data_IF_148695889588
#
_entry.id   IF_148695889588
#
_cell.length_a   1.000
_cell.length_b   1.000
_cell.length_c   1.000
_cell.angle_alpha   90.00
_cell.angle_beta   90.00
_cell.angle_gamma   90.00
#
_symmetry.space_group_name_H-M   'P 1'
#
loop_
_entity.id
_entity.type
_entity.pdbx_description
1 polymer ?
#
# COMPACT_ATOMS: atom_id res chain seq x y z
N UNK A 1 -19.40 -29.77 18.95
CA UNK A 1 -19.63 -28.32 18.91
C UNK A 1 -18.06 -27.98 18.48
N UNK A 2 -18.10 -26.65 17.64
CA UNK A 2 -16.92 -25.82 17.28
C UNK A 2 -16.23 -25.50 18.31
N UNK A 3 -15.00 -25.98 18.65
CA UNK A 3 -13.95 -25.70 20.18
C UNK A 3 -13.45 -24.14 19.26
N UNK A 4 -13.84 -23.47 18.80
CA UNK A 4 -13.00 -22.34 18.22
C UNK A 4 -13.80 -21.27 18.21
N UNK A 5 -14.92 -21.68 17.91
CA UNK A 5 -16.21 -20.46 17.28
C UNK A 5 -17.49 -20.55 18.81
N UNK A 6 -17.89 -19.63 18.56
CA UNK A 6 -19.56 -19.42 19.38
C UNK A 6 -20.25 -18.58 18.85
N UNK A 7 -21.48 -19.05 19.35
CA UNK A 7 -22.53 -17.85 18.23
C UNK A 7 -22.62 -16.93 19.22
N UNK A 8 -22.95 -15.93 18.60
CA UNK A 8 -23.48 -14.63 19.17
C UNK A 8 -24.86 -13.61 18.77
N UNK A 9 -25.78 -13.80 19.05
CA UNK A 9 -26.91 -13.50 18.96
C UNK A 9 -26.56 -11.91 18.60
N UNK A 10 -26.89 -11.37 17.77
CA UNK A 10 -27.20 -9.64 17.10
C UNK A 10 -28.47 -9.65 16.56
N UNK A 11 -29.44 -8.12 17.29
CA UNK A 11 -30.14 -7.56 16.99
C UNK A 11 -30.00 -6.20 15.92
N UNK A 12 -30.53 -6.31 14.69
CA UNK A 12 -30.06 -5.25 13.31
C UNK A 12 -30.69 -4.00 13.87
N UNK A 13 -29.98 -2.99 13.88
CA UNK A 13 -30.22 -1.64 14.29
C UNK A 13 -31.55 -0.54 13.19
N UNK A 14 -31.03 -1.56 12.33
CA UNK A 14 -32.01 -0.48 11.07
C UNK A 14 -33.47 -1.77 10.64
N UNK A 15 -33.57 -2.63 10.40
CA UNK A 15 -34.59 -3.85 10.24
C UNK A 15 -35.06 -4.52 11.43
N UNK A 16 -34.30 -4.30 12.77
CA UNK A 16 -34.91 -4.69 14.16
C UNK A 16 -34.80 -6.56 13.97
N UNK A 17 -33.86 -7.37 12.91
CA UNK A 17 -34.05 -8.80 13.02
C UNK A 17 -33.30 -9.26 13.61
N UNK A 18 -33.30 -10.41 14.38
CA UNK A 18 -32.75 -10.89 15.31
C UNK A 18 -32.19 -11.88 14.08
N UNK A 19 -30.84 -12.48 14.65
CA UNK A 19 -29.72 -13.30 13.95
C UNK A 19 -28.29 -13.83 14.81
N UNK A 20 -27.96 -14.86 14.36
CA UNK A 20 -26.71 -15.36 14.73
C UNK A 20 -25.69 -15.58 13.85
N UNK A 21 -24.55 -14.80 14.55
CA UNK A 21 -23.34 -14.78 13.82
C UNK A 21 -22.38 -15.01 14.44
N UNK A 22 -20.76 -16.00 14.02
CA UNK A 22 -20.01 -16.57 14.59
C UNK A 22 -19.23 -15.85 15.26
N UNK A 23 -18.12 -15.73 16.03
CA UNK A 23 -17.13 -14.92 16.47
C UNK A 23 -16.07 -16.33 17.41
N UNK A 24 -14.90 -15.84 17.01
CA UNK A 24 -13.72 -16.53 17.68
C UNK A 24 -13.79 -16.28 18.86
N UNK A 25 -13.39 -17.38 19.82
CA UNK A 25 -13.53 -17.15 21.33
C UNK A 25 -11.60 -16.89 21.53
N UNK A 26 -11.69 -16.09 22.25
CA UNK A 26 -10.45 -15.48 22.72
C UNK A 26 -9.41 -16.33 23.23
N UNK A 27 -9.90 -17.52 24.11
CA UNK A 27 -9.18 -18.45 24.53
C UNK A 27 -8.66 -19.97 23.39
N UNK A 28 -9.62 -19.13 22.42
CA UNK A 28 -9.02 -20.41 21.29
C UNK A 28 -7.98 -19.75 20.15
N UNK A 29 -7.34 -18.27 20.34
CA UNK A 29 -6.64 -17.53 19.70
C UNK A 29 -5.62 -18.02 19.90
N UNK A 30 -4.68 -18.34 18.93
CA UNK A 30 -2.87 -18.61 18.69
C UNK A 30 -2.56 -18.34 17.85
N UNK A 31 -1.73 -16.90 17.75
CA UNK A 31 -0.56 -16.43 17.13
C UNK A 31 0.76 -17.42 16.72
N UNK A 32 0.42 -17.41 15.50
CA UNK A 32 1.63 -17.95 14.72
C UNK A 32 3.05 -17.07 14.29
N UNK A 33 2.59 -15.77 14.02
CA UNK A 33 3.77 -14.54 13.76
C UNK A 33 2.87 -13.37 13.71
N UNK A 34 3.50 -12.49 13.38
CA UNK A 34 2.80 -10.96 13.34
C UNK A 34 4.03 -10.25 12.12
N UNK A 35 3.41 -10.12 10.83
CA UNK A 35 3.92 -8.95 10.12
C UNK A 35 4.35 -7.97 10.88
N UNK A 36 5.36 -7.08 9.98
CA UNK A 36 5.79 -5.50 9.95
C UNK A 36 4.82 -4.90 10.03
N UNK A 37 3.65 -4.80 8.83
CA UNK A 37 2.42 -4.26 9.01
C UNK A 37 1.41 -4.01 9.65
N UNK A 38 1.70 -4.95 10.82
CA UNK A 38 0.57 -5.55 11.72
C UNK A 38 -0.17 -6.60 11.44
N UNK A 39 -0.40 -6.84 10.32
CA UNK A 39 -0.76 -8.81 9.96
C UNK A 39 -0.28 -9.83 10.96
N UNK A 40 -1.37 -10.19 11.68
CA UNK A 40 -1.62 -11.45 12.53
C UNK A 40 -1.59 -12.48 12.02
N UNK A 41 -0.95 -13.53 11.50
CA UNK A 41 -1.11 -15.13 11.34
C UNK A 41 -1.42 -15.67 12.77
N UNK A 42 -2.48 -16.54 12.28
CA UNK A 42 -3.50 -17.22 13.49
C UNK A 42 -2.66 -19.10 13.36
N UNK A 43 -2.78 -20.08 14.09
CA UNK A 43 -2.59 -21.27 13.83
C UNK A 43 -3.94 -21.99 13.47
N UNK A 44 -4.94 -21.22 14.44
CA UNK A 44 -6.49 -21.59 14.61
C UNK A 44 -7.27 -20.60 13.59
N UNK A 45 -8.59 -20.78 13.77
CA UNK A 45 -9.37 -19.76 12.51
C UNK A 45 -9.35 -18.38 12.91
N UNK A 46 -8.81 -17.95 11.82
CA UNK A 46 -8.45 -16.10 11.47
C UNK A 46 -9.99 -15.57 11.63
N UNK A 47 -9.39 -14.50 12.94
CA UNK A 47 -10.55 -14.23 13.51
C UNK A 47 -10.79 -12.63 12.57
N UNK A 48 -10.34 -12.63 11.40
CA UNK A 48 -10.49 -11.34 10.39
C UNK A 48 -11.37 -11.78 9.67
N UNK A 49 -12.33 -13.35 9.59
CA UNK A 49 -12.75 -13.68 8.72
C UNK A 49 -14.48 -13.09 9.53
N UNK A 50 -14.70 -13.00 10.44
CA UNK A 50 -15.55 -12.64 11.48
C UNK A 50 -15.90 -11.40 11.90
N UNK A 51 -15.10 -10.58 11.67
CA UNK A 51 -14.87 -9.05 12.01
C UNK A 51 -16.06 -8.19 11.54
N UNK A 52 -16.54 -8.49 10.32
CA UNK A 52 -17.85 -7.75 10.09
C UNK A 52 -19.23 -9.01 10.34
N UNK A 53 -20.30 -7.88 11.11
CA UNK A 53 -21.28 -8.28 11.36
C UNK A 53 -22.01 -8.10 9.98
N UNK A 54 -23.02 -8.89 9.29
CA UNK A 54 -23.84 -8.72 8.18
C UNK A 54 -25.16 -8.80 9.09
N UNK A 55 -26.35 -7.87 8.43
CA UNK A 55 -27.72 -8.39 8.77
C UNK A 55 -28.35 -9.08 7.38
N UNK A 56 -28.75 -10.56 7.60
CA UNK A 56 -29.29 -12.15 6.39
C UNK A 56 -30.52 -11.07 5.91
N UNK A 57 -30.96 -10.22 6.77
CA UNK A 57 -32.33 -9.84 6.01
C UNK A 57 -32.40 -8.29 4.98
N UNK A 58 -31.84 -7.52 5.82
CA UNK A 58 -31.55 -6.17 5.10
C UNK A 58 -30.02 -6.11 4.74
N UNK A 59 -29.15 -6.96 4.43
CA UNK A 59 -27.49 -6.26 3.77
C UNK A 59 -26.64 -5.84 5.08
N UNK A 60 -27.06 -4.63 5.62
CA UNK A 60 -26.52 -3.97 6.73
C UNK A 60 -25.00 -4.77 7.32
N UNK A 61 -24.08 -4.29 6.65
CA UNK A 61 -22.86 -4.43 6.84
C UNK A 61 -21.66 -3.99 7.94
N UNK A 62 -21.38 -4.12 8.92
CA UNK A 62 -20.23 -3.25 9.88
C UNK A 62 -19.66 -4.05 10.61
N UNK A 63 -18.17 -3.56 11.32
CA UNK A 63 -17.78 -4.00 12.06
C UNK A 63 -18.46 -4.17 13.36
N UNK A 64 -18.28 -5.25 14.43
CA UNK A 64 -18.63 -5.47 15.70
C UNK A 64 -19.04 -4.02 16.28
N UNK A 65 -17.54 -2.97 16.20
CA UNK A 65 -17.54 -2.11 16.70
C UNK A 65 -18.62 -0.80 16.46
N UNK A 66 -18.80 -0.44 15.26
CA UNK A 66 -19.72 0.05 14.57
C UNK A 66 -21.10 -0.56 14.18
N UNK A 67 -21.54 -1.48 13.90
CA UNK A 67 -22.49 -2.17 13.67
C UNK A 67 -24.05 -1.07 14.45
N UNK A 68 -23.91 -0.67 16.06
CA UNK A 68 -24.19 -0.78 16.97
C UNK A 68 -24.66 0.60 16.91
N UNK A 69 -24.13 1.90 16.18
CA UNK A 69 -23.30 3.10 16.12
C UNK A 69 -23.94 3.57 14.87
N UNK A 70 -24.67 3.28 13.92
CA UNK A 70 -25.25 3.85 13.36
C UNK A 70 -26.53 5.13 14.17
N UNK A 71 -26.18 6.07 12.69
CA UNK A 71 -27.29 6.70 13.35
C UNK A 71 -28.80 7.18 12.37
N UNK A 72 -29.70 7.45 12.97
CA UNK A 72 -31.09 6.89 12.89
C UNK A 72 -31.23 7.27 11.20
N UNK A 73 -30.65 8.21 10.59
CA UNK A 73 -30.67 9.20 9.24
C UNK A 73 -29.88 8.64 7.99
N UNK A 74 -28.89 7.78 8.85
CA UNK A 74 -27.73 6.42 7.96
C UNK A 74 -29.33 5.76 7.89
N UNK A 75 -29.61 4.51 8.41
CA UNK A 75 -31.03 3.82 8.24
C UNK A 75 -31.90 4.33 6.99
N UNK A 76 -32.15 5.13 6.39
CA UNK A 76 -32.93 5.83 5.29
C UNK A 76 -31.85 5.41 3.87
N UNK A 77 -30.51 5.77 3.91
CA UNK A 77 -29.77 5.44 3.23
C UNK A 77 -29.75 3.82 3.06
N UNK A 78 -29.32 3.56 4.12
CA UNK A 78 -28.99 1.85 3.83
C UNK A 78 -30.39 1.20 3.26
N UNK A 79 -31.78 1.19 3.91
CA UNK A 79 -32.69 0.88 3.43
C UNK A 79 -32.84 1.08 1.69
N UNK A 80 -32.56 2.33 1.59
CA UNK A 80 -32.29 3.08 -0.66
C UNK A 80 -31.40 2.14 -1.06
N UNK A 81 -30.51 2.05 -0.98
CA UNK A 81 -29.31 1.72 -1.65
C UNK A 81 -28.68 0.46 -1.13
N UNK A 82 -28.96 0.07 -0.12
CA UNK A 82 -28.66 -1.88 -0.03
C UNK A 82 -29.57 -2.51 0.57
N UNK A 83 -30.36 -2.22 0.92
CA UNK A 83 -31.76 -3.35 1.00
C UNK A 83 -32.90 -3.28 0.07
N UNK A 84 -32.69 -2.21 -1.10
CA UNK A 84 -33.32 -2.60 -1.99
C UNK A 84 -32.96 -3.34 -2.56
N UNK A 85 -31.71 -3.47 -3.10
CA UNK A 85 -31.16 -4.63 -3.79
C UNK A 85 -30.36 -5.70 -3.46
N UNK A 86 -30.60 -5.61 -1.99
CA UNK A 86 -30.24 -7.16 -1.15
C UNK A 86 -31.03 -8.42 -1.13
N UNK A 87 -30.32 -9.58 -1.87
CA UNK A 87 -30.60 -10.59 -1.44
C UNK A 87 -30.27 -11.63 -0.49
N UNK A 88 -31.55 -11.85 0.44
CA UNK A 88 -31.20 -12.37 1.56
C UNK A 88 -29.95 -13.74 1.62
N UNK A 89 -29.17 -13.82 2.32
CA UNK A 89 -28.04 -14.69 2.43
C UNK A 89 -27.67 -14.45 3.80
N UNK A 90 -27.62 -15.84 4.48
CA UNK A 90 -26.61 -16.11 5.78
C UNK A 90 -25.23 -15.97 5.61
N UNK A 91 -25.01 -15.00 6.66
CA UNK A 91 -23.40 -14.80 6.88
C UNK A 91 -22.91 -15.33 8.45
N UNK A 92 -24.09 -16.04 8.95
CA UNK A 92 -23.98 -16.67 10.30
C UNK A 92 -23.38 -18.07 10.39
N UNK A 93 -23.00 -18.49 9.43
CA UNK A 93 -21.68 -20.12 9.23
C UNK A 93 -20.77 -19.25 9.12
N UNK A 94 -20.04 -20.80 9.31
CA UNK A 94 -18.44 -20.92 8.99
C UNK A 94 -18.10 -20.23 7.78
N UNK A 95 -17.35 -19.18 8.20
CA UNK A 95 -16.71 -18.37 6.91
C UNK A 95 -15.17 -18.98 6.45
N UNK A 96 -15.42 -18.74 5.05
CA UNK A 96 -13.91 -18.89 4.16
C UNK A 96 -13.70 -17.95 3.67
N UNK A 97 -12.03 -17.53 3.17
CA UNK A 97 -11.73 -16.52 2.75
C UNK A 97 -12.34 -15.71 2.34
N UNK A 98 -12.94 -16.20 1.00
CA UNK A 98 -13.91 -15.58 -0.13
C UNK A 98 -15.27 -14.96 1.15
N UNK A 99 -16.03 -15.61 1.80
CA UNK A 99 -16.46 -14.88 2.43
C UNK A 99 -16.63 -13.48 3.61
N UNK A 100 -15.44 -14.01 3.45
CA UNK A 100 -14.42 -13.34 4.53
C UNK A 100 -14.53 -11.49 3.93
N UNK A 101 -13.89 -11.93 2.48
CA UNK A 101 -12.93 -10.69 1.23
C UNK A 101 -14.63 -10.37 0.88
N UNK A 102 -15.59 -10.97 1.32
CA UNK A 102 -17.04 -10.28 0.56
C UNK A 102 -17.58 -9.44 1.64
N UNK A 103 -17.49 -9.69 2.77
CA UNK A 103 -17.98 -9.32 3.74
C UNK A 103 -17.59 -7.67 4.09
N UNK A 104 -16.11 -8.10 3.85
CA UNK A 104 -15.43 -6.47 3.93
C UNK A 104 -15.57 -5.54 3.02
N UNK A 105 -15.76 -6.13 1.57
CA UNK A 105 -16.11 -5.21 0.76
C UNK A 105 -17.38 -4.50 0.96
N UNK A 106 -18.50 -5.43 1.50
CA UNK A 106 -19.94 -4.87 1.74
C UNK A 106 -19.74 -3.34 2.81
N UNK A 107 -19.06 -4.06 3.72
CA UNK A 107 -18.78 -3.13 4.83
C UNK A 107 -18.08 -1.50 4.44
N UNK A 108 -17.06 -1.93 3.56
CA UNK A 108 -16.65 -0.69 2.57
C UNK A 108 -17.16 -0.08 2.18
N UNK A 109 -18.25 -0.59 0.87
CA UNK A 109 -19.23 -0.03 0.48
C UNK A 109 -19.98 1.08 1.39
N UNK A 110 -20.44 0.20 1.67
CA UNK A 110 -21.43 0.90 3.14
C UNK A 110 -20.85 2.35 4.20
N UNK A 111 -19.72 2.12 4.23
CA UNK A 111 -19.08 2.92 5.03
C UNK A 111 -18.56 4.29 4.22
N UNK A 112 -18.45 3.66 2.57
CA UNK A 112 -18.34 5.32 1.79
C UNK A 112 -19.77 5.60 1.52
N UNK A 113 -20.66 5.25 1.50
CA UNK A 113 -22.25 5.30 0.90
C UNK A 113 -22.76 6.42 2.35
N UNK A 114 -22.75 5.43 3.58
CA UNK A 114 -22.68 6.30 5.22
C UNK A 114 -21.97 7.59 5.48
N UNK A 115 -21.22 7.80 4.51
CA UNK A 115 -20.01 8.90 4.71
C UNK A 115 -19.29 8.94 5.95
N UNK A 116 -18.95 7.72 6.64
CA UNK A 116 -17.98 7.54 7.77
C UNK A 116 -16.68 7.92 7.84
N UNK A 117 -16.07 8.03 8.81
CA UNK A 117 -15.26 8.50 8.96
C UNK A 117 -13.86 7.86 8.36
N UNK A 118 -12.84 8.23 7.43
CA UNK A 118 -11.59 8.03 6.23
C UNK A 118 -10.80 7.02 7.56
N UNK A 119 -10.66 7.13 8.87
CA UNK A 119 -10.28 5.83 10.07
C UNK A 119 -10.95 4.67 9.62
N UNK A 120 -11.95 5.09 9.53
CA UNK A 120 -12.43 3.32 9.38
C UNK A 120 -12.66 2.49 8.04
N UNK A 121 -12.73 3.98 6.76
CA UNK A 121 -12.37 3.00 5.36
C UNK A 121 -11.07 2.25 5.70
N UNK A 122 -9.58 3.27 6.35
CA UNK A 122 -8.45 3.11 6.16
C UNK A 122 -8.46 1.83 6.78
N UNK A 123 -9.11 1.33 8.05
CA UNK A 123 -8.93 0.55 8.73
C UNK A 123 -9.41 -1.25 8.16
N UNK A 124 -10.65 -0.91 7.01
CA UNK A 124 -10.99 -1.71 6.43
C UNK A 124 -9.73 -2.01 5.42
N UNK A 125 -9.78 -1.22 4.41
CA UNK A 125 -8.51 -1.04 3.14
C UNK A 125 -7.51 -1.97 3.83
N UNK A 126 -6.67 -1.81 5.13
CA UNK A 126 -5.78 -2.64 5.71
C UNK A 126 -5.78 -4.25 5.72
N UNK A 127 -7.27 -4.50 6.24
CA UNK A 127 -7.86 -5.79 6.78
C UNK A 127 -7.96 -6.68 5.56
N UNK A 128 -8.66 -6.02 4.13
CA UNK A 128 -8.67 -6.38 3.14
C UNK A 128 -7.70 -6.52 2.57
N UNK A 129 -6.41 -5.94 2.57
CA UNK A 129 -4.82 -6.56 2.35
C UNK A 129 -4.38 -7.62 2.87
N UNK A 130 -4.54 -7.93 4.10
CA UNK A 130 -4.68 -8.77 4.79
C UNK A 130 -5.19 -10.09 4.44
N UNK A 131 -5.99 -9.80 4.03
CA UNK A 131 -6.98 -10.86 3.51
C UNK A 131 -6.77 -11.52 2.13
N UNK A 132 -6.20 -10.59 1.24
CA UNK A 132 -5.81 -10.71 -0.04
C UNK A 132 -4.74 -11.82 -0.09
N UNK A 133 -3.74 -11.16 1.30
CA UNK A 133 -2.05 -11.73 1.22
C UNK A 133 -2.66 -12.98 2.13
N UNK A 134 -3.67 -13.29 2.85
CA UNK A 134 -4.00 -15.04 2.51
C UNK A 134 -4.31 -15.48 1.65
N UNK A 135 -4.97 -14.50 0.28
CA UNK A 135 -5.76 -15.66 -0.58
C UNK A 135 -4.62 -15.80 -1.88
N UNK A 136 -3.42 -14.86 -1.56
CA UNK A 136 -2.21 -15.23 -2.35
C UNK A 136 -2.34 -14.31 -3.82
N UNK A 137 -3.31 -13.27 -3.20
CA UNK A 137 -3.69 -11.71 -4.41
C UNK A 137 -2.80 -10.96 -4.58
N UNK A 138 -1.29 -10.82 -4.57
CA UNK A 138 -0.34 -9.78 -4.17
C UNK A 138 -0.62 -8.42 -4.91
N UNK A 139 -1.62 -8.71 -6.30
CA UNK A 139 -1.94 -7.01 -7.01
C UNK A 139 -3.26 -6.55 -6.23
N UNK A 140 -3.87 -7.29 -5.53
CA UNK A 140 -5.43 -6.96 -4.76
C UNK A 140 -4.42 -6.64 -3.64
N UNK A 141 -3.75 -7.16 -2.69
CA UNK A 141 -2.52 -6.84 -1.71
C UNK A 141 -2.40 -5.60 -1.60
N UNK A 142 -1.80 -5.48 -2.65
CA UNK A 142 -0.73 -4.17 -2.77
C UNK A 142 -1.60 -2.86 -2.85
N UNK A 143 -2.94 -2.96 -3.62
CA UNK A 143 -3.65 -2.09 -4.10
C UNK A 143 -4.16 -1.50 -3.11
N UNK A 144 -4.74 -2.54 -1.75
CA UNK A 144 -5.46 -2.21 -0.36
C UNK A 144 -4.65 -1.70 0.53
N UNK A 145 -3.05 -1.79 0.35
CA UNK A 145 -2.49 -1.36 0.87
C UNK A 145 -2.10 0.03 0.95
N UNK A 146 -2.17 0.48 -0.34
CA UNK A 146 -1.60 1.72 -1.10
C UNK A 146 -2.84 2.68 -0.65
N UNK A 147 -4.36 1.94 -0.85
CA UNK A 147 -5.59 3.26 -0.18
C UNK A 147 -5.21 3.00 1.26
N UNK A 148 -5.08 2.24 1.77
CA UNK A 148 -4.64 2.24 3.23
C UNK A 148 -3.65 3.44 3.76
N UNK A 149 -2.42 3.02 3.17
CA UNK A 149 -1.65 4.06 3.17
C UNK A 149 -1.98 5.48 3.04
N UNK A 150 -2.09 6.01 2.15
CA UNK A 150 -3.20 7.12 1.66
C UNK A 150 -4.17 7.91 2.71
N UNK A 151 -5.43 6.88 2.81
CA UNK A 151 -6.17 7.22 3.85
C UNK A 151 -5.70 7.44 5.08
N UNK A 152 -4.99 6.69 5.85
CA UNK A 152 -3.97 6.59 7.10
C UNK A 152 -3.05 7.62 7.39
N UNK A 153 -2.22 8.07 5.93
CA UNK A 153 -1.50 9.51 5.64
C UNK A 153 -2.37 10.82 6.46
N UNK A 154 -3.47 11.09 5.43
CA UNK A 154 -4.70 12.18 5.40
C UNK A 154 -5.03 11.94 6.92
N UNK A 155 -5.52 11.02 7.62
CA UNK A 155 -6.39 11.05 9.03
C UNK A 155 -5.24 11.60 9.86
N UNK A 156 -3.63 11.35 9.70
CA UNK A 156 -3.21 11.33 10.89
C UNK A 156 -3.49 13.05 11.06
N UNK A 157 -3.16 14.03 10.49
CA UNK A 157 -3.24 15.10 10.86
C UNK A 157 -4.58 15.74 10.63
N UNK A 158 -6.04 15.05 10.47
CA UNK A 158 -7.26 15.74 10.16
C UNK A 158 -8.16 15.34 11.42
N UNK A 159 -7.95 13.66 11.90
CA UNK A 159 -8.95 13.22 12.82
C UNK A 159 -8.21 12.97 14.02
N UNK A 160 -8.80 13.48 14.98
CA UNK A 160 -8.75 13.25 16.44
C UNK A 160 -8.11 11.52 16.88
N UNK A 161 -6.87 11.17 17.67
CA UNK A 161 -6.57 9.39 18.35
C UNK A 161 -7.45 9.52 18.97
N UNK A 162 -7.83 7.75 19.13
CA UNK A 162 -6.90 6.84 18.30
C UNK A 162 -8.01 6.68 17.11
N UNK A 163 -7.31 6.65 16.49
CA UNK A 163 -7.44 5.99 14.60
C UNK A 163 -7.19 4.58 14.85
N UNK A 164 -8.15 4.28 14.25
CA UNK A 164 -8.85 2.68 13.57
C UNK A 164 -8.08 1.77 14.67
N UNK A 165 -8.00 2.52 16.64
CA UNK A 165 -7.69 1.70 17.46
C UNK A 165 -6.15 1.89 17.58
N UNK A 166 -5.79 2.82 16.70
CA UNK A 166 -4.13 2.82 17.16
C UNK A 166 -3.77 4.64 17.72
N UNK A 167 -3.13 4.51 18.52
CA UNK A 167 -2.90 6.00 18.89
C UNK A 167 -1.79 6.21 17.93
N UNK A 168 -0.91 7.95 18.23
CA UNK A 168 0.07 8.03 17.18
C UNK A 168 1.02 7.54 16.83
N UNK A 169 1.60 7.19 18.04
CA UNK A 169 2.79 6.19 17.51
C UNK A 169 2.59 5.39 16.90
N UNK A 170 1.87 4.46 17.26
CA UNK A 170 1.13 3.14 16.38
C UNK A 170 0.71 3.50 15.04
N UNK A 171 0.06 4.31 14.83
CA UNK A 171 -0.32 4.61 13.12
C UNK A 171 1.03 5.24 12.29
N UNK A 172 2.17 6.33 13.08
CA UNK A 172 3.16 6.56 12.46
C UNK A 172 4.44 5.29 12.21
N UNK A 173 4.19 4.14 12.73
CA UNK A 173 4.93 3.05 12.53
C UNK A 173 3.97 2.53 11.36
N UNK A 174 3.13 2.26 11.15
CA UNK A 174 2.26 2.04 10.26
C UNK A 174 2.39 2.44 8.68
N UNK A 175 2.13 3.79 8.76
CA UNK A 175 2.31 4.47 7.69
C UNK A 175 3.89 4.35 6.84
N UNK A 176 5.10 4.49 8.00
CA UNK A 176 6.08 4.27 8.10
C UNK A 176 6.70 3.13 6.98
N UNK A 177 6.27 1.80 7.81
CA UNK A 177 6.28 0.78 7.53
C UNK A 177 5.39 0.06 5.42
N UNK A 178 4.26 1.07 5.48
CA UNK A 178 3.80 0.76 4.11
C UNK A 178 4.41 1.45 3.05
N UNK A 179 4.34 2.57 3.88
CA UNK A 179 6.24 3.73 2.83
C UNK A 179 7.04 2.98 2.23
N UNK A 180 7.94 2.00 3.14
CA UNK A 180 9.12 1.24 2.65
C UNK A 180 8.78 0.28 2.12
N UNK A 181 7.53 -0.44 2.58
CA UNK A 181 7.15 -1.63 1.61
C UNK A 181 6.42 -0.81 -0.44
N UNK A 182 6.17 0.40 -0.22
CA UNK A 182 6.05 0.86 -1.52
C UNK A 182 7.08 1.47 -2.30
N UNK A 183 8.50 1.47 -1.43
CA UNK A 183 9.66 2.37 -1.53
C UNK A 183 9.69 3.65 -1.48
N UNK A 184 9.05 4.03 -0.64
CA UNK A 184 8.90 5.60 -0.59
C UNK A 184 9.87 5.91 0.72
N UNK A 185 11.40 5.66 0.41
CA UNK A 185 12.24 5.59 1.74
C UNK A 185 12.54 7.06 2.79
N UNK A 186 11.94 7.88 1.80
CA UNK A 186 12.69 9.35 2.25
C UNK A 186 11.44 9.18 3.64
N UNK A 187 9.74 9.12 2.92
CA UNK A 187 8.55 9.26 3.72
C UNK A 187 8.84 8.25 4.78
N UNK A 188 9.35 7.14 4.43
CA UNK A 188 9.32 6.00 5.73
C UNK A 188 10.55 6.53 6.84
N UNK A 189 11.39 7.45 6.44
CA UNK A 189 12.45 7.51 7.54
C UNK A 189 11.69 8.30 8.24
N UNK A 190 11.21 9.62 7.63
CA UNK A 190 10.33 10.60 8.44
C UNK A 190 9.24 10.19 9.19
N UNK A 191 8.30 9.31 8.88
CA UNK A 191 7.08 8.11 9.63
C UNK A 191 7.87 7.47 11.01
N UNK A 192 8.79 6.96 10.13
CA UNK A 192 9.40 6.43 11.77
C UNK A 192 10.16 7.40 12.98
N UNK A 193 10.88 8.41 12.37
CA UNK A 193 11.43 9.29 13.19
C UNK A 193 10.09 9.97 13.79
N UNK A 194 8.60 10.41 13.51
CA UNK A 194 7.76 10.96 14.25
C UNK A 194 6.88 10.09 14.85
N UNK A 195 7.69 8.41 14.71
CA UNK A 195 7.03 7.63 15.79
C UNK A 195 7.70 7.47 17.06
N UNK A 196 9.07 7.59 16.78
CA UNK A 196 10.01 7.60 18.30
C UNK A 196 9.88 8.85 19.25
N UNK A 197 9.48 9.59 18.60
CA UNK A 197 9.24 11.27 19.02
C UNK A 197 7.99 11.31 19.98
N UNK A 198 7.29 10.54 19.87
CA UNK A 198 5.89 10.67 20.29
C UNK A 198 6.15 10.13 21.72
N UNK A 199 5.89 10.50 22.55
CA UNK A 199 5.70 10.33 24.10
C UNK A 199 5.46 8.99 24.32
N UNK A 200 4.31 8.35 23.95
CA UNK A 200 4.04 7.60 24.51
C UNK A 200 4.32 6.04 24.17
N UNK A 201 5.38 6.47 22.87
CA UNK A 201 6.41 4.89 22.45
C UNK A 201 7.09 4.51 23.76
N UNK A 202 7.90 5.37 24.51
CA UNK A 202 8.24 4.83 25.66
C UNK A 202 8.13 4.04 26.45
N UNK A 203 6.49 3.73 26.86
CA UNK A 203 5.64 2.84 27.63
C UNK A 203 5.35 1.46 26.82
N UNK A 204 5.90 1.89 25.01
CA UNK A 204 4.93 0.46 24.54
C UNK A 204 6.64 -0.24 23.81
N UNK A 205 7.58 -0.52 24.77
CA UNK A 205 9.33 -1.03 24.47
C UNK A 205 8.69 -1.84 23.32
N UNK A 206 8.02 -3.20 23.09
CA UNK A 206 7.91 -3.56 21.82
C UNK A 206 7.55 -2.84 20.42
N UNK A 207 6.72 -1.81 20.29
CA UNK A 207 6.43 -1.08 19.23
C UNK A 207 8.04 -0.13 18.91
N UNK A 208 8.46 0.16 19.77
CA UNK A 208 10.12 0.85 20.02
C UNK A 208 10.89 0.22 19.10
N UNK A 209 11.08 -1.07 19.69
CA UNK A 209 11.89 -1.84 19.35
C UNK A 209 11.72 -1.93 17.73
N UNK A 210 10.45 -2.18 17.17
CA UNK A 210 9.77 -2.68 15.87
C UNK A 210 10.01 -1.01 15.27
N UNK A 211 9.97 -0.01 15.28
CA UNK A 211 10.24 1.25 14.62
C UNK A 211 11.96 1.27 14.46
N UNK A 212 12.50 1.07 15.65
CA UNK A 212 14.41 1.38 15.72
C UNK A 212 14.73 0.13 14.39
N UNK A 213 14.28 -1.07 14.46
CA UNK A 213 14.35 -2.17 14.05
C UNK A 213 14.13 -2.05 11.90
N UNK A 214 12.66 -1.44 12.03
CA UNK A 214 12.40 -0.86 10.26
C UNK A 214 13.28 0.39 10.17
N UNK A 215 13.55 1.25 11.11
CA UNK A 215 13.81 2.21 10.82
C UNK A 215 15.68 2.22 9.94
N UNK A 216 16.34 1.01 10.63
CA UNK A 216 17.61 0.75 10.76
C UNK A 216 17.65 0.06 8.91
N UNK A 217 16.33 -0.86 9.06
CA UNK A 217 16.40 -1.47 7.51
C UNK A 217 15.90 -0.10 6.31
N UNK A 218 15.09 0.48 6.47
CA UNK A 218 15.07 1.33 5.26
C UNK A 218 16.13 2.71 5.71
N UNK A 219 17.11 2.59 6.20
CA UNK A 219 18.00 3.96 5.92
C UNK A 219 18.41 2.82 5.19
N UNK A 220 19.46 1.42 5.28
CA UNK A 220 19.74 0.67 4.16
C UNK A 220 19.42 0.80 3.27
N UNK A 221 18.18 0.39 2.95
CA UNK A 221 17.67 0.56 1.72
C UNK A 221 17.89 1.52 0.87
N UNK A 222 17.45 2.59 1.67
CA UNK A 222 17.89 4.23 1.15
C UNK A 222 19.37 4.41 0.58
N UNK A 223 20.17 3.92 1.15
CA UNK A 223 21.43 3.99 1.26
C UNK A 223 21.91 3.75 -0.46
N UNK A 224 21.24 2.20 -0.46
CA UNK A 224 21.61 1.55 -1.81
C UNK A 224 21.38 1.85 -3.03
N UNK A 225 19.84 2.31 -2.48
CA UNK A 225 19.16 3.15 -4.11
C UNK A 225 19.95 4.64 -4.15
N UNK A 226 20.37 4.86 -3.00
CA UNK A 226 21.18 6.30 -3.65
C UNK A 226 22.47 5.92 -4.14
N UNK A 227 23.17 5.06 -4.04
CA UNK A 227 24.55 4.77 -4.31
C UNK A 227 24.21 4.32 -5.65
N UNK A 228 23.29 3.17 -6.05
CA UNK A 228 22.76 3.02 -7.45
C UNK A 228 22.40 3.95 -8.61
N UNK A 229 22.04 4.83 -7.89
CA UNK A 229 21.62 6.23 -8.49
C UNK A 229 22.30 6.96 -9.19
N UNK A 230 23.51 7.04 -8.35
CA UNK A 230 24.51 7.54 -8.28
C UNK A 230 25.55 7.06 -9.45
N UNK A 231 25.45 5.75 -8.85
CA UNK A 231 26.33 5.01 -10.34
C UNK A 231 26.00 4.86 -11.86
N UNK A 232 24.57 4.83 -11.77
CA UNK A 232 23.46 5.14 -13.03
C UNK A 232 23.94 6.39 -14.19
N UNK A 233 24.04 7.45 -13.01
CA UNK A 233 24.25 9.07 -13.61
C UNK A 233 25.44 8.74 -13.82
N UNK A 234 27.01 9.07 -13.58
CA UNK A 234 27.89 8.42 -13.52
C UNK A 234 28.13 7.62 -14.61
N UNK A 235 28.08 6.76 -14.93
CA UNK A 235 27.74 5.72 -15.82
C UNK A 235 27.40 6.18 -17.44
N UNK A 236 26.09 7.02 -17.14
CA UNK A 236 25.12 7.89 -17.88
C UNK A 236 26.78 9.06 -19.10
N UNK A 237 26.95 10.05 -17.71
CA UNK A 237 28.12 10.71 -17.84
C UNK A 237 29.03 10.46 -19.24
N UNK A 238 29.53 9.35 -18.30
CA UNK A 238 30.84 8.96 -19.05
C UNK A 238 30.69 8.47 -20.50
N UNK A 239 29.18 7.77 -20.91
CA UNK A 239 29.09 6.96 -22.26
C UNK A 239 28.89 8.73 -22.38
N UNK A 240 28.31 9.83 -22.27
CA UNK A 240 28.12 10.91 -23.39
C UNK A 240 29.27 11.33 -23.87
N UNK A 241 30.44 11.74 -22.51
CA UNK A 241 31.55 11.98 -22.85
C UNK A 241 32.41 11.50 -23.81
N UNK A 242 32.51 9.82 -23.81
CA UNK A 242 32.95 9.19 -24.47
C UNK A 242 32.48 9.43 -26.02
N UNK A 243 31.09 9.14 -26.65
CA UNK A 243 30.57 10.10 -27.23
C UNK A 243 30.68 10.77 -27.84
N UNK A 244 30.70 12.17 -26.63
CA UNK A 244 31.23 13.50 -27.94
C UNK A 244 32.85 13.49 -28.21
N UNK A 245 33.91 12.83 -27.70
CA UNK A 245 34.89 12.71 -27.64
C UNK A 245 35.14 11.67 -29.30
N UNK A 246 34.43 10.75 -29.81
CA UNK A 246 34.66 9.67 -30.83
C UNK A 246 33.83 11.07 -31.82
N UNK A 247 32.82 12.13 -31.86
CA UNK A 247 32.29 13.38 -32.75
C UNK A 247 33.44 13.93 -33.25
N UNK A 248 34.03 14.42 -32.08
CA UNK A 248 34.91 15.60 -32.35
C UNK A 248 36.21 14.79 -33.05
N UNK A 249 36.67 13.41 -33.11
CA UNK A 249 37.90 12.89 -33.66
C UNK A 249 37.41 12.62 -35.07
N UNK A 250 36.05 12.17 -35.42
CA UNK A 250 35.11 11.87 -36.94
C UNK A 250 35.29 13.33 -37.22
N UNK A 251 35.17 14.66 -36.88
CA UNK A 251 35.19 16.16 -37.46
C UNK A 251 36.41 16.40 -37.60
N UNK A 252 37.38 15.70 -37.01
CA UNK A 252 39.00 16.46 -36.69
C UNK A 252 39.43 15.83 -38.09
N UNK A 253 38.86 14.24 -38.62
CA UNK A 253 39.75 13.35 -39.39
C UNK A 253 39.10 13.59 -41.24
N UNK A 254 37.72 14.35 -40.48
CA UNK A 254 36.84 14.82 -42.14
C UNK A 254 37.63 16.27 -42.17
N UNK A 255 38.15 17.27 -41.42
CA UNK A 255 38.59 18.17 -41.61
C UNK A 255 40.05 17.94 -42.09
N UNK A 256 40.86 17.23 -42.04
CA UNK A 256 42.05 16.81 -41.70
C UNK A 256 41.91 16.13 -43.66
N UNK A 257 40.96 15.48 -43.84
CA UNK A 257 40.95 14.76 -45.13
C UNK A 257 40.60 15.89 -46.21
N UNK A 258 39.91 17.09 -46.22
CA UNK A 258 39.30 18.18 -46.52
C UNK A 258 40.20 19.54 -46.92
N UNK A 259 41.29 19.21 -45.84
CA UNK A 259 42.19 20.16 -46.02
C UNK A 259 43.88 19.33 -46.84
N UNK A 260 43.64 18.29 -46.99
CA UNK A 260 44.58 17.19 -47.91
C UNK A 260 44.44 17.71 -49.18
N UNK A 261 43.14 18.29 -49.66
CA UNK A 261 42.80 17.97 -51.05
C UNK A 261 43.36 19.54 -51.30
N UNK A 262 43.71 20.55 -50.75
CA UNK A 262 43.90 21.07 -51.12
C UNK A 262 45.17 21.77 -51.74
N UNK A 263 46.14 20.80 -51.22
CA UNK A 263 47.43 20.80 -51.97
C UNK A 263 47.87 19.65 -53.29
N UNK A 264 46.37 18.92 -53.24
CA UNK A 264 46.47 18.06 -54.04
C UNK A 264 46.05 19.07 -55.56
N UNK A 265 45.21 19.69 -55.43
CA UNK A 265 44.61 20.58 -56.34
C UNK A 265 45.77 21.67 -56.94
N UNK A 266 47.02 22.04 -56.58
CA UNK A 266 48.15 22.76 -56.86
C UNK A 266 48.92 21.72 -57.97
N UNK A 267 49.26 20.36 -57.37
CA UNK A 267 50.07 19.32 -58.35
C UNK A 267 49.71 18.66 -59.23
N UNK A 268 48.15 18.50 -59.44
CA UNK A 268 47.12 17.93 -60.43
C UNK A 268 47.21 19.10 -61.69
N UNK A 269 47.53 20.15 -61.58
CA UNK A 269 47.59 21.39 -62.43
C UNK A 269 48.81 21.68 -63.42
N UNK A 270 50.02 20.81 -63.06
CA UNK A 270 51.24 20.94 -63.70
C UNK A 270 51.22 19.58 -64.74
N UNK A 271 50.76 18.72 -64.38
CA UNK A 271 50.86 17.28 -65.16
C UNK A 271 49.61 17.32 -66.37
N UNK A 272 48.98 18.05 -66.53
CA UNK A 272 48.35 18.35 -67.36
C UNK A 272 48.07 19.81 -68.61
N UNK A 273 49.27 19.67 -68.80
CA UNK A 273 50.01 20.83 -69.70
C UNK A 273 51.02 20.82 -70.86
N UNK A 274 51.00 19.41 -71.14
CA UNK A 274 52.08 18.60 -72.02
C UNK A 274 51.38 18.04 -72.84
N UNK A 275 50.09 17.37 -72.37
CA UNK A 275 49.21 16.42 -73.34
C UNK A 275 48.31 17.01 -74.32
N UNK A 276 48.05 18.65 -74.39
CA UNK A 276 46.54 19.42 -75.56
C UNK A 276 47.45 20.28 -76.38
N UNK A 277 48.46 20.48 -77.37
CA UNK A 277 48.44 20.98 -78.23
C UNK A 277 49.88 21.82 -78.38
N UNK A 278 50.64 22.02 -79.38
CA UNK A 278 50.35 23.23 -79.91
C UNK A 278 50.39 25.07 -79.27
#
# INVERSE_FOLDING_TARGET
MDRELYDKKVKCPICINEFTTKKVKTSALRTLKRDTDFCVHYKTVNPYFYSIWICPKCGYAATESKFNLIKKEQHIVIREKVTSIWKERDYGLKRDIDTAIESYKLALYEGNILNWKNSYIGELCLKLSWLYRYKGEEELEHKFQKHSLDIFTDCFSKERFPIAGMDSASLAYLIGELNRKFKNYEQSIKWFQMALRDPQIKRKKLLENMVRDQWLLVTEEYKKVKQEKEEKENNLEHSEEVYLEEKKEEKANYEQDNNGDRRSKIRKKFFFRKAMQR
#
